data_IF_655006902338
#
_entry.id   IF_655006902338
#
_cell.length_a   1.000
_cell.length_b   1.000
_cell.length_c   1.000
_cell.angle_alpha   90.00
_cell.angle_beta   90.00
_cell.angle_gamma   90.00
#
_symmetry.space_group_name_H-M   'P 1'
#
loop_
_entity.id
_entity.type
_entity.pdbx_description
1 polymer ?
#
# COMPACT_ATOMS: atom_id res chain seq x y z
N UNK A 1 -36.85 38.36 1.09
CA UNK A 1 -36.21 37.57 -0.35
C UNK A 1 -34.87 37.97 0.08
N UNK A 2 -34.03 38.34 0.81
CA UNK A 2 -32.74 38.68 1.01
C UNK A 2 -31.85 37.58 2.12
N UNK A 3 -33.39 36.60 3.07
CA UNK A 3 -32.60 34.98 3.57
C UNK A 3 -33.22 34.09 2.50
N UNK A 4 -34.22 34.38 1.64
CA UNK A 4 -33.97 33.07 0.79
C UNK A 4 -32.96 33.02 -0.35
N UNK A 5 -32.46 34.17 -0.40
CA UNK A 5 -31.06 34.46 -1.26
C UNK A 5 -30.09 33.90 -0.37
N UNK A 6 -29.85 33.91 0.85
CA UNK A 6 -28.93 33.18 1.85
C UNK A 6 -28.92 31.97 2.11
N UNK A 7 -29.89 31.22 1.72
CA UNK A 7 -30.43 29.91 2.36
C UNK A 7 -29.71 28.69 0.95
N UNK A 8 -30.19 29.49 -0.14
CA UNK A 8 -29.63 28.86 -1.24
C UNK A 8 -28.19 28.63 -1.76
N UNK A 9 -27.35 29.65 -1.42
CA UNK A 9 -25.90 29.79 -0.96
C UNK A 9 -25.24 28.49 -0.20
N UNK A 10 -25.55 28.15 0.24
CA UNK A 10 -24.90 27.01 1.21
C UNK A 10 -25.17 25.50 1.19
N UNK A 11 -26.38 25.24 0.16
CA UNK A 11 -26.41 24.11 -0.59
C UNK A 11 -25.77 23.55 -1.45
N UNK A 12 -25.06 24.38 -1.86
CA UNK A 12 -23.79 24.45 -3.39
C UNK A 12 -22.53 23.86 -2.76
N UNK A 13 -22.12 23.66 -1.88
CA UNK A 13 -20.84 22.96 -1.23
C UNK A 13 -20.65 21.92 -1.03
N UNK A 14 -21.82 21.44 -1.02
CA UNK A 14 -21.76 19.64 -0.09
C UNK A 14 -21.28 18.55 -1.44
N UNK A 15 -21.15 18.87 -2.45
CA UNK A 15 -20.75 18.04 -3.55
C UNK A 15 -18.98 17.47 -3.73
N UNK A 16 -18.06 18.50 -3.30
CA UNK A 16 -16.81 18.54 -3.99
C UNK A 16 -16.11 16.86 -2.65
N UNK A 17 -16.45 15.56 -2.53
CA UNK A 17 -16.13 14.53 -1.55
C UNK A 17 -16.17 13.35 -1.88
N UNK A 18 -16.03 13.21 -3.60
CA UNK A 18 -15.94 11.68 -3.71
C UNK A 18 -14.47 11.63 -4.67
N UNK A 19 -13.24 11.26 -3.71
CA UNK A 19 -12.30 10.60 -3.73
C UNK A 19 -12.20 9.14 -3.73
N UNK A 20 -12.59 8.26 -4.61
CA UNK A 20 -12.95 7.19 -4.95
C UNK A 20 -11.38 6.55 -5.19
N UNK A 21 -10.69 6.12 -4.08
CA UNK A 21 -9.60 5.49 -4.45
C UNK A 21 -9.45 5.07 -5.66
N UNK A 22 -8.46 4.52 -6.17
CA UNK A 22 -8.60 3.88 -7.45
C UNK A 22 -7.68 2.81 -6.58
N UNK A 23 -8.99 1.36 -6.96
CA UNK A 23 -8.81 0.54 -6.45
C UNK A 23 -7.90 -0.48 -7.40
N UNK A 24 -6.57 -0.22 -7.12
CA UNK A 24 -5.54 -0.93 -7.85
C UNK A 24 -5.32 -2.18 -7.33
N UNK A 25 -5.92 -2.91 -8.60
CA UNK A 25 -5.93 -4.30 -8.26
C UNK A 25 -4.72 -4.90 -8.28
N UNK A 26 -4.06 -5.80 -7.23
CA UNK A 26 -2.60 -5.89 -6.83
C UNK A 26 -2.68 -6.95 -8.30
N UNK A 27 -1.70 -6.59 -9.50
CA UNK A 27 -1.68 -8.14 -10.66
C UNK A 27 -0.64 -9.17 -10.50
N UNK A 28 0.35 -8.63 -9.37
CA UNK A 28 1.07 -10.09 -9.03
C UNK A 28 0.54 -10.64 -7.93
N UNK A 29 0.36 -12.12 -8.17
CA UNK A 29 0.15 -12.87 -7.17
C UNK A 29 1.58 -12.72 -6.27
N UNK A 30 0.81 -13.19 -5.07
CA UNK A 30 1.96 -13.04 -3.32
C UNK A 30 2.28 -14.39 -3.46
N UNK A 31 1.66 -15.47 -3.79
CA UNK A 31 2.43 -17.02 -3.65
C UNK A 31 3.01 -17.33 -5.12
N UNK A 32 4.26 -17.65 -5.37
CA UNK A 32 5.30 -18.06 -6.22
C UNK A 32 5.92 -16.94 -6.31
N UNK A 33 6.10 -15.87 -5.70
CA UNK A 33 6.52 -14.49 -5.36
C UNK A 33 7.80 -14.63 -5.01
N UNK A 34 8.88 -13.96 -4.77
CA UNK A 34 9.94 -13.74 -4.10
C UNK A 34 10.24 -12.16 -3.49
N UNK A 35 9.93 -11.60 -2.64
CA UNK A 35 10.21 -10.40 -2.16
C UNK A 35 11.08 -10.06 -1.28
N UNK A 36 11.59 -8.68 -1.55
CA UNK A 36 12.93 -8.31 -1.00
C UNK A 36 12.75 -7.10 -0.46
N UNK A 37 13.14 -6.90 1.12
CA UNK A 37 12.82 -5.78 1.58
C UNK A 37 13.51 -4.67 0.60
N UNK A 38 13.31 -3.38 0.66
CA UNK A 38 13.63 -2.63 0.26
C UNK A 38 13.77 -0.92 1.58
N UNK A 39 12.56 -1.15 2.00
CA UNK A 39 12.29 0.13 3.16
C UNK A 39 11.74 -0.90 4.26
N UNK A 40 12.66 -0.05 5.49
CA UNK A 40 11.74 -0.21 6.97
C UNK A 40 11.52 0.87 7.58
N UNK A 41 10.07 1.18 7.84
CA UNK A 41 10.33 2.23 8.85
C UNK A 41 10.13 3.37 8.11
N UNK A 42 10.39 4.04 7.28
CA UNK A 42 10.74 4.78 6.13
C UNK A 42 12.62 4.91 5.32
N UNK A 43 13.02 4.54 5.58
CA UNK A 43 14.28 3.85 5.36
C UNK A 43 14.47 2.95 4.65
N UNK A 44 15.25 3.08 3.49
CA UNK A 44 16.34 2.47 2.83
C UNK A 44 16.86 0.91 3.72
N UNK A 45 16.41 -0.11 3.05
CA UNK A 45 17.63 -1.52 3.72
C UNK A 45 18.59 -1.22 3.02
N UNK A 46 19.73 -1.57 3.70
CA UNK A 46 20.90 -1.96 2.82
C UNK A 46 21.39 -3.36 3.02
N UNK A 47 22.11 -3.64 1.86
CA UNK A 47 22.86 -4.79 2.09
C UNK A 47 22.92 -5.49 3.79
N UNK A 48 22.84 -6.59 3.93
CA UNK A 48 23.04 -7.13 5.73
C UNK A 48 24.73 -7.06 5.33
N UNK A 49 25.34 -7.15 6.87
CA UNK A 49 26.58 -7.02 6.72
C UNK A 49 27.29 -8.81 6.27
N UNK A 50 26.30 -9.29 6.28
CA UNK A 50 26.61 -10.84 5.49
C UNK A 50 26.58 -10.69 3.63
N UNK A 51 26.16 -9.41 3.21
CA UNK A 51 26.06 -8.88 1.62
C UNK A 51 24.64 -9.85 1.20
N UNK A 52 23.63 -10.83 2.01
CA UNK A 52 22.31 -11.20 1.50
C UNK A 52 21.43 -10.10 1.88
N UNK A 53 20.46 -9.79 1.29
CA UNK A 53 19.02 -9.36 1.11
C UNK A 53 17.93 -10.03 1.82
N UNK A 54 17.49 -9.27 2.41
CA UNK A 54 16.51 -9.52 3.34
C UNK A 54 15.25 -9.94 2.16
N UNK A 55 14.82 -10.94 2.63
CA UNK A 55 14.02 -11.28 1.77
C UNK A 55 12.89 -12.12 2.42
N UNK A 56 11.18 -12.64 2.05
CA UNK A 56 10.41 -13.46 1.95
C UNK A 56 10.09 -14.22 0.94
N UNK A 57 9.45 -15.39 0.63
CA UNK A 57 8.87 -15.93 -0.21
C UNK A 57 7.95 -17.12 0.21
N UNK A 58 6.94 -16.84 -0.37
CA UNK A 58 5.24 -16.97 -0.29
C UNK A 58 5.48 -18.79 -1.26
N UNK A 59 5.55 -20.18 -1.16
CA UNK A 59 5.55 -20.85 -1.43
C UNK A 59 4.25 -21.54 -1.92
N UNK A 60 3.85 -21.60 -3.34
CA UNK A 60 2.64 -22.06 -3.95
C UNK A 60 1.99 -23.69 -3.29
N UNK A 61 2.98 -24.39 -2.94
CA UNK A 61 2.67 -25.97 -3.29
C UNK A 61 2.83 -25.73 -1.90
N UNK A 62 3.60 -25.89 -0.73
CA UNK A 62 3.21 -25.88 0.38
C UNK A 62 2.57 -25.10 1.32
N UNK A 63 2.38 -23.85 0.89
CA UNK A 63 1.67 -22.99 1.24
C UNK A 63 2.37 -22.51 2.79
N UNK A 64 3.73 -22.12 2.48
CA UNK A 64 4.93 -21.77 3.33
C UNK A 64 5.33 -20.41 3.03
N UNK A 65 5.69 -20.24 4.69
CA UNK A 65 6.97 -18.90 4.02
C UNK A 65 8.25 -19.21 4.34
N UNK A 66 9.10 -18.76 3.89
CA UNK A 66 10.47 -19.10 3.97
C UNK A 66 10.84 -17.64 4.04
N UNK A 67 12.54 -17.60 4.27
CA UNK A 67 12.78 -16.19 3.52
C UNK A 67 14.18 -15.91 4.92
N UNK A 68 15.15 -15.11 4.95
CA UNK A 68 16.31 -14.25 5.20
C UNK A 68 16.00 -13.37 6.13
N UNK A 69 16.15 -13.24 7.10
CA UNK A 69 15.59 -12.01 8.03
C UNK A 69 16.67 -11.27 8.27
N UNK A 70 18.09 -11.45 8.34
CA UNK A 70 19.31 -10.89 8.59
C UNK A 70 20.03 -11.51 9.48
N UNK A 71 20.01 -12.43 10.27
CA UNK A 71 20.79 -13.29 10.98
C UNK A 71 20.95 -14.38 10.84
#
# INVERSE_FOLDING_TARGET
>A
MKKVTLSLLTLALVSVGCNTAKKTTATASLEGTKWKLTELNGKPVSKTQMGKDVYLQLDAKDHRISGFSGC
#
